data_IF_702565390550
#
_entry.id   IF_702565390550
#
_cell.length_a   1.000
_cell.length_b   1.000
_cell.length_c   1.000
_cell.angle_alpha   90.00
_cell.angle_beta   90.00
_cell.angle_gamma   90.00
#
_symmetry.space_group_name_H-M   'P 1'
#
loop_
_entity.id
_entity.type
_entity.pdbx_description
1 polymer ?
#
# COMPACT_ATOMS: atom_id res chain seq x y z
N UNK A 1 6.73 33.55 27.62
CA UNK A 1 6.48 33.00 25.85
C UNK A 1 7.04 32.14 26.17
N UNK A 2 6.73 30.41 25.78
CA UNK A 2 7.27 29.31 26.04
C UNK A 2 6.37 29.13 24.24
N UNK A 3 6.99 29.18 23.26
CA UNK A 3 7.34 28.49 21.84
C UNK A 3 7.55 27.10 22.45
N UNK A 4 6.02 26.19 22.45
CA UNK A 4 6.21 25.02 22.62
C UNK A 4 5.64 24.24 20.76
N UNK A 5 7.00 24.28 20.44
CA UNK A 5 7.17 23.65 18.60
C UNK A 5 6.15 22.17 18.92
N UNK A 6 4.84 22.36 18.27
CA UNK A 6 5.06 21.34 17.61
C UNK A 6 5.57 20.21 16.69
N UNK A 7 6.34 19.53 17.00
CA UNK A 7 6.64 18.69 16.05
C UNK A 7 5.97 17.68 15.81
N UNK A 8 5.00 17.74 14.47
CA UNK A 8 3.48 17.16 13.79
C UNK A 8 5.03 15.81 13.60
N UNK A 9 4.33 15.25 14.72
CA UNK A 9 4.84 13.83 13.99
C UNK A 9 4.25 12.74 12.25
N UNK A 10 5.33 13.01 11.77
CA UNK A 10 5.38 12.10 10.80
C UNK A 10 4.74 10.89 10.91
N UNK A 11 3.55 10.66 11.40
CA UNK A 11 3.39 9.32 11.56
C UNK A 11 3.10 8.71 10.17
N UNK A 12 3.97 8.75 9.28
CA UNK A 12 3.37 8.31 7.98
C UNK A 12 3.86 6.04 8.27
N UNK A 13 3.54 6.02 7.46
CA UNK A 13 3.99 4.29 7.03
C UNK A 13 4.99 4.20 6.42
N UNK A 14 6.29 4.85 6.48
CA UNK A 14 7.14 4.76 5.48
C UNK A 14 8.57 5.41 6.43
N UNK A 15 7.78 5.70 8.21
CA UNK A 15 8.94 5.83 9.04
C UNK A 15 9.43 4.11 9.17
N UNK A 16 11.06 3.76 8.96
CA UNK A 16 11.92 3.15 9.08
C UNK A 16 11.39 2.38 10.96
N UNK A 17 11.57 0.95 11.51
CA UNK A 17 10.93 0.47 12.72
C UNK A 17 12.31 0.85 13.67
N UNK A 18 12.63 1.74 14.81
CA UNK A 18 13.66 2.05 15.26
C UNK A 18 14.58 0.86 14.99
N UNK A 19 15.80 1.63 15.16
CA UNK A 19 16.93 -0.04 15.12
C UNK A 19 16.53 -0.10 16.62
N UNK A 20 16.69 -1.62 16.65
CA UNK A 20 16.70 -2.21 18.80
C UNK A 20 18.22 -1.22 18.54
N UNK A 21 18.32 -0.77 20.00
CA UNK A 21 19.84 -0.07 20.60
C UNK A 21 20.67 -1.16 21.35
N UNK A 22 21.72 -1.08 21.28
CA UNK A 22 22.71 -1.88 22.43
C UNK A 22 22.30 -1.17 23.68
N UNK A 23 23.00 -1.75 24.69
CA UNK A 23 22.74 -1.40 25.86
C UNK A 23 23.13 -0.20 26.47
N UNK A 24 24.40 0.24 25.53
CA UNK A 24 24.72 2.02 25.31
C UNK A 24 23.89 2.18 24.47
N UNK A 25 22.63 2.48 24.50
CA UNK A 25 22.38 3.25 23.59
C UNK A 25 22.17 3.35 21.71
N UNK A 26 22.93 2.60 21.31
CA UNK A 26 23.36 2.96 19.96
C UNK A 26 22.91 1.94 19.32
N UNK A 27 22.65 2.28 17.80
CA UNK A 27 21.70 1.87 16.67
C UNK A 27 22.77 0.79 16.56
N UNK A 28 22.32 -0.95 16.65
CA UNK A 28 22.77 -1.45 15.59
C UNK A 28 23.03 -1.91 14.13
N UNK A 29 23.96 -2.05 13.81
CA UNK A 29 24.47 -1.86 12.55
C UNK A 29 24.20 -3.36 12.03
N UNK A 30 25.05 -4.44 13.03
CA UNK A 30 25.52 -5.93 12.34
C UNK A 30 24.96 -7.13 14.00
N UNK A 31 24.71 -7.91 13.27
CA UNK A 31 23.96 -9.30 13.99
C UNK A 31 24.91 -10.32 13.37
N UNK A 32 25.67 -10.76 15.06
CA UNK A 32 26.85 -11.74 14.08
C UNK A 32 25.87 -13.00 14.87
N UNK A 33 26.22 -14.27 13.67
CA UNK A 33 25.20 -15.15 13.47
C UNK A 33 26.57 -16.45 14.62
N UNK A 34 26.05 -17.11 15.43
CA UNK A 34 26.68 -17.87 15.76
C UNK A 34 26.98 -19.00 15.27
N UNK A 35 28.77 -18.97 14.52
CA UNK A 35 28.91 -20.42 13.66
C UNK A 35 29.23 -22.01 14.17
N UNK A 36 29.25 -22.05 15.82
CA UNK A 36 29.15 -23.23 16.48
C UNK A 36 27.46 -23.46 16.50
N UNK A 37 26.36 -22.32 16.05
CA UNK A 37 25.09 -22.48 16.19
C UNK A 37 24.78 -22.91 14.59
N UNK A 38 24.52 -24.60 14.12
CA UNK A 38 24.28 -24.66 13.01
C UNK A 38 23.30 -24.55 12.49
N UNK A 39 22.16 -24.76 13.40
CA UNK A 39 20.45 -24.51 12.76
C UNK A 39 20.67 -22.89 12.85
N UNK A 40 20.64 -22.02 13.77
CA UNK A 40 20.95 -20.37 13.55
C UNK A 40 21.59 -20.05 12.27
N UNK A 41 22.87 -20.60 11.49
CA UNK A 41 23.35 -20.52 10.67
C UNK A 41 22.66 -20.41 9.49
N UNK A 42 21.73 -22.11 9.16
CA UNK A 42 20.90 -22.67 8.69
C UNK A 42 19.86 -21.71 8.23
N UNK A 43 19.14 -20.79 9.59
CA UNK A 43 18.03 -20.30 9.07
C UNK A 43 18.35 -19.11 8.82
N UNK A 44 19.20 -18.80 9.28
CA UNK A 44 20.03 -17.04 8.48
C UNK A 44 20.24 -17.42 7.12
N UNK A 45 20.78 -18.42 6.46
CA UNK A 45 20.98 -18.60 5.15
C UNK A 45 19.57 -19.00 4.41
N UNK A 46 18.63 -19.69 4.90
CA UNK A 46 17.69 -19.64 4.46
C UNK A 46 16.87 -18.19 4.13
N UNK A 47 16.70 -17.33 4.61
CA UNK A 47 16.24 -16.21 4.85
C UNK A 47 16.95 -14.91 4.21
N UNK A 48 18.09 -15.34 3.82
CA UNK A 48 18.99 -14.28 2.92
C UNK A 48 18.68 -14.94 1.33
N UNK A 49 18.73 -15.98 1.17
CA UNK A 49 18.00 -17.02 0.33
C UNK A 49 16.84 -15.97 -0.46
N UNK A 50 16.05 -16.61 0.49
CA UNK A 50 14.57 -15.94 0.64
C UNK A 50 14.52 -14.55 0.00
N UNK A 51 15.10 -14.10 0.32
CA UNK A 51 15.23 -12.38 0.63
C UNK A 51 15.41 -12.02 -1.09
N UNK A 52 16.78 -12.50 -1.38
CA UNK A 52 17.13 -12.45 -2.38
C UNK A 52 16.51 -13.16 -3.78
N UNK A 53 15.78 -13.84 -3.57
CA UNK A 53 14.92 -14.21 -4.50
C UNK A 53 13.27 -13.40 -4.59
N UNK A 54 13.29 -12.82 -3.53
CA UNK A 54 11.88 -12.03 -3.38
C UNK A 54 12.41 -10.14 -4.30
N UNK A 55 13.55 -9.72 -3.34
CA UNK A 55 14.19 -9.12 -4.69
C UNK A 55 14.33 -9.02 -5.93
N UNK A 56 14.85 -10.10 -6.53
CA UNK A 56 14.84 -10.69 -7.99
C UNK A 56 13.50 -10.45 -8.67
N UNK A 57 12.55 -11.41 -7.75
CA UNK A 57 10.96 -10.97 -8.28
C UNK A 57 10.44 -9.82 -8.66
N UNK A 58 10.37 -8.66 -7.43
CA UNK A 58 10.76 -7.42 -7.70
C UNK A 58 11.20 -6.55 -9.08
N UNK A 59 12.25 -7.04 -9.41
CA UNK A 59 13.44 -6.48 -10.43
C UNK A 59 12.42 -6.80 -11.81
N UNK A 60 12.51 -8.43 -11.50
CA UNK A 60 11.73 -8.82 -13.05
C UNK A 60 10.36 -7.99 -13.32
N UNK A 61 9.30 -7.67 -11.95
CA UNK A 61 8.33 -7.01 -12.21
C UNK A 61 8.66 -5.88 -12.67
N UNK A 62 9.52 -5.12 -12.23
CA UNK A 62 9.70 -3.54 -12.27
C UNK A 62 10.03 -3.50 -13.64
N UNK A 63 11.20 -4.31 -14.52
CA UNK A 63 11.81 -4.20 -15.40
C UNK A 63 10.35 -4.16 -16.82
N UNK A 64 9.61 -5.92 -16.08
CA UNK A 64 8.17 -5.65 -16.81
C UNK A 64 7.31 -4.35 -16.93
N UNK A 65 7.27 -3.71 -16.15
CA UNK A 65 6.33 -2.40 -16.15
C UNK A 65 7.08 -1.40 -16.39
N UNK A 66 8.59 -1.00 -16.72
CA UNK A 66 9.44 -0.07 -17.68
C UNK A 66 8.73 -0.52 -19.10
N UNK A 67 9.40 -1.65 -19.08
CA UNK A 67 8.85 -1.90 -20.44
C UNK A 67 7.56 -1.50 -21.33
N UNK A 68 6.69 -1.77 -20.77
CA UNK A 68 4.90 -1.56 -20.91
C UNK A 68 4.51 -0.47 -20.67
N UNK A 69 5.62 0.20 -20.21
CA UNK A 69 5.19 1.78 -20.05
C UNK A 69 4.08 2.28 -18.64
N UNK A 70 3.87 0.72 -17.91
CA UNK A 70 2.76 1.11 -16.93
C UNK A 70 3.56 1.56 -15.11
N UNK A 71 3.77 2.92 -15.59
CA UNK A 71 4.38 3.77 -14.36
C UNK A 71 3.96 3.57 -12.73
N UNK A 72 2.47 3.25 -12.92
CA UNK A 72 1.55 3.27 -12.05
C UNK A 72 1.72 2.19 -11.07
N UNK A 73 1.80 0.80 -12.05
CA UNK A 73 2.29 -0.29 -11.05
C UNK A 73 3.86 -0.63 -10.92
N UNK A 74 4.79 0.18 -11.45
CA UNK A 74 6.18 0.35 -11.74
C UNK A 74 6.40 0.67 -10.05
N UNK A 75 5.86 1.78 -10.02
CA UNK A 75 5.71 2.67 -8.48
C UNK A 75 5.33 2.11 -7.11
N UNK A 76 4.43 1.11 -7.53
CA UNK A 76 4.32 0.05 -6.28
C UNK A 76 5.63 -0.98 -6.04
N UNK A 77 5.80 -1.14 -7.11
CA UNK A 77 7.23 -2.38 -6.98
C UNK A 77 8.58 -1.58 -6.56
N UNK A 78 8.70 0.01 -6.68
CA UNK A 78 9.45 0.19 -6.18
C UNK A 78 9.39 0.87 -4.48
N UNK A 79 8.13 0.99 -4.20
CA UNK A 79 7.81 1.45 -2.89
C UNK A 79 8.08 0.02 -1.92
N UNK A 80 7.55 -1.27 -3.06
CA UNK A 80 8.14 -2.56 -2.15
C UNK A 80 9.34 -2.89 -1.81
N UNK A 81 10.15 -2.46 -2.71
CA UNK A 81 12.01 -2.76 -3.00
C UNK A 81 12.15 -1.45 -1.86
N UNK A 82 11.68 -0.72 -1.99
CA UNK A 82 12.14 0.41 -0.71
C UNK A 82 12.20 -0.31 0.85
N UNK A 83 10.52 -0.66 0.90
CA UNK A 83 9.91 -1.04 2.31
C UNK A 83 11.30 -2.36 2.90
N UNK A 84 11.07 -3.54 1.39
CA UNK A 84 12.43 -4.74 2.01
C UNK A 84 13.71 -3.95 2.32
N UNK A 85 14.13 -3.16 1.63
CA UNK A 85 15.31 -2.20 1.95
C UNK A 85 15.83 -2.00 3.38
N UNK A 86 14.63 -0.96 3.69
CA UNK A 86 14.52 0.06 5.11
C UNK A 86 13.89 -1.25 6.13
N UNK A 87 13.98 -2.31 6.12
CA UNK A 87 12.98 -3.03 7.35
C UNK A 87 14.28 -3.67 8.09
N UNK A 88 15.35 -3.99 7.72
CA UNK A 88 16.54 -4.31 7.91
C UNK A 88 17.97 -3.24 7.42
N UNK A 89 17.71 -2.97 8.66
CA UNK A 89 18.96 -1.42 8.75
C UNK A 89 20.27 -2.08 8.83
N UNK A 90 20.40 -3.23 9.40
CA UNK A 90 21.56 -3.84 9.93
C UNK A 90 21.91 -5.32 8.93
N UNK A 91 22.52 -5.97 8.90
CA UNK A 91 23.44 -7.40 8.55
C UNK A 91 24.10 -8.30 9.36
N UNK A 92 23.71 -9.04 8.82
CA UNK A 92 24.68 -10.25 9.29
C UNK A 92 25.99 -10.34 8.79
N UNK A 93 26.56 -10.75 9.90
CA UNK A 93 27.98 -10.82 9.70
C UNK A 93 28.96 -12.58 10.41
N UNK A 94 29.59 -13.14 9.79
CA UNK A 94 29.73 -14.86 10.23
C UNK A 94 29.46 -15.93 9.54
N UNK A 95 28.94 -15.61 8.23
CA UNK A 95 28.02 -16.22 6.79
C UNK A 95 28.85 -15.84 5.84
N UNK A 96 28.92 -16.73 4.83
CA UNK A 96 29.23 -16.11 3.89
C UNK A 96 28.01 -15.47 2.73
N UNK A 97 28.17 -14.99 1.75
CA UNK A 97 27.00 -14.05 1.09
C UNK A 97 26.28 -15.23 0.59
N UNK A 98 24.85 -15.52 0.34
CA UNK A 98 23.96 -16.08 -0.64
C UNK A 98 24.65 -15.80 -1.76
N UNK A 99 24.63 -16.85 -2.76
CA UNK A 99 25.15 -17.31 -4.06
C UNK A 99 24.77 -15.89 -5.03
N UNK A 100 24.38 -15.54 -5.61
CA UNK A 100 24.25 -14.34 -6.84
C UNK A 100 23.25 -15.54 -7.65
N UNK A 101 21.93 -15.06 -7.42
CA UNK A 101 20.73 -15.44 -8.07
C UNK A 101 20.62 -14.95 -9.14
N UNK A 102 20.90 -16.22 -10.60
CA UNK A 102 20.71 -15.59 -12.04
C UNK A 102 19.42 -14.96 -12.30
N UNK A 103 19.50 -13.96 -13.08
CA UNK A 103 18.51 -12.94 -13.29
C UNK A 103 17.53 -13.90 -14.12
N UNK A 104 16.00 -13.52 -13.65
CA UNK A 104 15.15 -14.25 -14.13
C UNK A 104 14.64 -13.92 -15.42
N UNK A 105 14.72 -14.48 -16.82
CA UNK A 105 14.68 -13.80 -17.87
C UNK A 105 12.74 -13.77 -17.99
N UNK A 106 12.79 -12.45 -18.23
CA UNK A 106 11.20 -12.02 -18.45
C UNK A 106 10.75 -12.52 -19.96
N UNK A 107 11.34 -12.52 -20.45
CA UNK A 107 11.10 -13.08 -22.15
C UNK A 107 9.58 -13.57 -22.74
N UNK A 108 9.73 -14.42 -21.95
CA UNK A 108 8.41 -15.12 -22.11
C UNK A 108 7.13 -15.28 -20.88
N UNK A 109 7.61 -14.49 -19.33
CA UNK A 109 6.08 -14.11 -19.00
C UNK A 109 5.73 -13.48 -18.67
N UNK A 110 4.33 -13.36 -19.17
CA UNK A 110 3.30 -12.42 -18.66
C UNK A 110 3.32 -11.70 -17.41
N UNK A 111 2.45 -10.57 -17.30
CA UNK A 111 2.22 -10.04 -16.35
C UNK A 111 1.84 -11.05 -14.72
N UNK A 112 1.05 -11.66 -15.15
CA UNK A 112 -0.08 -12.80 -14.03
C UNK A 112 1.37 -13.26 -13.49
N UNK A 113 2.42 -14.33 -14.35
CA UNK A 113 3.08 -15.14 -13.81
C UNK A 113 3.98 -14.16 -12.75
N UNK A 114 4.95 -13.00 -13.23
CA UNK A 114 5.65 -12.61 -12.62
C UNK A 114 4.90 -11.67 -11.30
N UNK A 115 3.57 -11.86 -11.26
CA UNK A 115 2.80 -11.18 -9.86
C UNK A 115 3.25 -12.43 -9.03
N UNK A 116 2.75 -13.81 -9.66
CA UNK A 116 2.85 -15.02 -8.88
C UNK A 116 4.40 -15.31 -8.21
N UNK A 117 5.12 -14.85 -9.07
CA UNK A 117 6.37 -15.33 -8.24
C UNK A 117 6.91 -14.15 -7.26
N UNK A 118 6.08 -12.77 -7.57
CA UNK A 118 6.54 -12.15 -6.41
C UNK A 118 5.64 -12.76 -5.20
N UNK A 119 4.48 -12.83 -5.40
CA UNK A 119 3.49 -12.93 -3.99
C UNK A 119 4.83 -14.38 -3.44
N UNK A 120 4.86 -15.61 -4.60
CA UNK A 120 5.73 -16.83 -3.77
C UNK A 120 7.05 -16.50 -3.00
N UNK A 121 7.73 -15.50 -3.70
CA UNK A 121 8.64 -15.23 -3.10
C UNK A 121 8.97 -14.67 -1.68
N UNK A 122 7.78 -13.33 -2.33
CA UNK A 122 7.08 -12.67 -0.56
C UNK A 122 6.73 -13.79 0.66
N UNK A 123 6.64 -14.85 0.13
CA UNK A 123 5.89 -15.87 1.35
C UNK A 123 6.68 -16.40 1.87
N UNK A 124 7.81 -16.97 0.98
CA UNK A 124 8.81 -17.92 1.60
C UNK A 124 9.71 -17.34 1.91
N UNK A 125 9.93 -15.51 2.00
CA UNK A 125 10.40 -14.91 3.00
C UNK A 125 9.78 -14.84 4.07
N UNK A 126 8.88 -14.67 4.12
CA UNK A 126 7.66 -14.37 5.67
C UNK A 126 7.79 -15.99 6.26
N UNK A 127 8.14 -16.34 5.46
CA UNK A 127 8.27 -17.99 5.93
C UNK A 127 9.46 -18.74 6.65
N UNK A 128 10.82 -17.95 5.75
CA UNK A 128 12.14 -17.63 6.46
C UNK A 128 12.23 -16.82 7.74
N UNK A 129 11.32 -15.63 7.93
CA UNK A 129 11.65 -15.43 9.12
C UNK A 129 11.19 -15.75 10.36
N UNK A 130 9.90 -16.06 9.82
CA UNK A 130 8.92 -17.26 11.56
C UNK A 130 9.99 -18.13 11.55
N UNK A 131 10.66 -18.68 10.81
CA UNK A 131 11.78 -19.74 11.40
C UNK A 131 12.60 -19.48 12.03
N UNK A 132 13.13 -18.54 11.75
CA UNK A 132 14.46 -17.63 12.55
C UNK A 132 13.86 -16.81 13.70
N UNK A 133 12.80 -16.42 13.83
CA UNK A 133 11.77 -16.43 15.25
C UNK A 133 11.68 -17.30 16.14
N UNK A 134 11.34 -18.01 15.51
CA UNK A 134 10.77 -19.75 16.39
C UNK A 134 12.34 -20.08 16.55
N UNK A 135 13.21 -20.65 16.05
CA UNK A 135 14.80 -20.13 16.66
C UNK A 135 14.77 -19.33 17.50
N UNK A 136 15.20 -18.37 17.49
CA UNK A 136 15.75 -17.33 18.69
C UNK A 136 14.88 -17.21 19.88
N UNK A 137 13.37 -17.62 19.41
CA UNK A 137 12.52 -17.78 20.86
C UNK A 137 12.61 -19.20 21.62
N UNK A 138 13.10 -20.34 20.71
CA UNK A 138 13.62 -21.31 21.31
C UNK A 138 14.77 -21.16 22.49
N UNK A 139 15.80 -20.29 21.66
CA UNK A 139 17.15 -20.07 22.46
C UNK A 139 17.23 -19.17 23.33
N UNK A 140 16.10 -18.35 23.95
CA UNK A 140 16.20 -17.65 24.58
C UNK A 140 17.04 -16.21 24.52
N UNK A 141 17.18 -16.22 22.47
CA UNK A 141 17.97 -14.92 22.20
C UNK A 141 16.99 -13.81 21.66
N UNK A 142 16.48 -13.52 23.17
CA UNK A 142 15.78 -12.28 23.26
C UNK A 142 15.91 -10.69 22.50
N UNK A 143 16.92 -10.50 22.51
CA UNK A 143 17.27 -8.99 21.02
C UNK A 143 17.65 -9.61 20.28
N UNK A 144 17.86 -10.76 19.89
CA UNK A 144 17.90 -11.58 17.94
C UNK A 144 16.23 -11.57 17.69
N UNK A 145 15.61 -12.09 18.53
CA UNK A 145 14.12 -12.06 18.59
C UNK A 145 13.33 -10.96 18.49
N UNK A 146 13.74 -9.56 18.90
CA UNK A 146 12.92 -8.13 19.19
C UNK A 146 13.65 -7.75 17.68
N UNK A 147 14.79 -8.37 16.81
CA UNK A 147 15.37 -7.77 15.86
C UNK A 147 14.46 -8.61 14.64
N UNK A 148 13.83 -9.65 14.95
CA UNK A 148 12.86 -9.95 13.58
C UNK A 148 11.09 -9.84 14.10
N UNK A 149 11.05 -9.86 15.00
CA UNK A 149 9.87 -9.04 15.22
C UNK A 149 9.81 -7.36 14.42
N UNK A 150 10.81 -6.52 14.79
CA UNK A 150 10.86 -5.54 14.08
C UNK A 150 10.45 -5.49 12.62
N UNK A 151 11.28 -6.43 11.80
CA UNK A 151 11.05 -6.86 10.39
C UNK A 151 9.64 -7.01 10.21
N UNK A 152 8.76 -8.08 10.78
CA UNK A 152 7.46 -8.34 10.71
C UNK A 152 6.44 -7.69 10.44
N UNK A 153 6.67 -6.72 11.91
CA UNK A 153 5.77 -5.80 12.71
C UNK A 153 5.86 -4.38 11.30
N UNK A 154 6.86 -4.40 10.73
CA UNK A 154 7.01 -3.75 9.28
C UNK A 154 5.81 -4.08 8.57
N UNK A 155 5.74 -5.57 7.93
CA UNK A 155 5.10 -5.95 6.71
C UNK A 155 3.80 -6.87 7.55
N UNK A 156 3.14 -6.06 8.64
CA UNK A 156 1.95 -7.01 9.12
C UNK A 156 0.86 -6.21 8.23
N UNK A 157 -0.03 -7.14 7.86
CA UNK A 157 -1.29 -6.36 6.95
C UNK A 157 -1.70 -4.83 7.78
N UNK A 158 -1.46 -4.35 8.52
CA UNK A 158 -1.65 -3.34 9.21
C UNK A 158 -0.95 -1.95 8.21
N UNK A 159 0.31 -2.40 8.48
CA UNK A 159 1.31 -1.79 7.47
C UNK A 159 1.82 -1.96 5.98
N UNK A 160 1.20 -3.06 5.05
CA UNK A 160 1.62 -3.84 4.33
C UNK A 160 0.85 -3.19 2.86
N UNK A 161 2.14 -2.68 2.20
CA UNK A 161 1.52 -2.15 0.38
C UNK A 161 0.87 -3.92 0.36
N UNK A 162 -0.08 -4.22 0.01
CA UNK A 162 -0.79 -5.29 -0.95
C UNK A 162 -0.18 -5.09 -2.24
N UNK A 163 -0.43 -6.25 -3.15
CA UNK A 163 -0.02 -6.04 -4.65
C UNK A 163 -0.73 -5.15 -5.32
N UNK A 164 -0.96 -4.42 -6.01
CA UNK A 164 -1.75 -3.81 -6.46
C UNK A 164 -2.21 -4.49 -7.65
N UNK A 165 -3.09 -5.35 -7.49
CA UNK A 165 -4.05 -6.36 -8.39
C UNK A 165 -5.29 -5.73 -8.07
N UNK A 166 -5.60 -5.89 -10.21
CA UNK A 166 -6.88 -6.18 -10.24
C UNK A 166 -7.53 -6.68 -9.33
N UNK A 167 -7.30 -8.07 -9.03
CA UNK A 167 -7.96 -8.64 -7.90
C UNK A 167 -8.56 -8.23 -6.55
N UNK A 168 -7.69 -7.20 -5.78
CA UNK A 168 -8.06 -6.48 -4.81
C UNK A 168 -9.24 -6.05 -5.05
N UNK A 169 -9.13 -5.20 -6.72
CA UNK A 169 -10.32 -4.13 -6.75
C UNK A 169 -11.30 -4.81 -7.56
N UNK A 170 -12.74 -5.10 -7.23
CA UNK A 170 -13.51 -6.41 -7.68
C UNK A 170 -13.80 -5.35 -9.53
N UNK A 171 -13.96 -6.55 -10.06
CA UNK A 171 -14.40 -6.24 -11.51
C UNK A 171 -15.24 -4.52 -11.94
N UNK A 172 -14.91 -3.99 -12.74
CA UNK A 172 -15.93 -2.96 -13.18
C UNK A 172 -17.88 -3.32 -13.33
N UNK A 173 -17.59 -5.33 -13.83
CA UNK A 173 -19.24 -5.42 -14.13
C UNK A 173 -20.21 -6.03 -13.01
N UNK A 174 -19.83 -5.67 -11.82
CA UNK A 174 -20.56 -5.61 -10.58
C UNK A 174 -21.54 -4.95 -10.78
N UNK A 175 -22.71 -5.53 -10.14
CA UNK A 175 -23.86 -4.81 -10.19
C UNK A 175 -24.70 -4.54 -8.63
N UNK A 176 -24.75 -3.57 -8.01
CA UNK A 176 -25.17 -3.55 -6.51
C UNK A 176 -26.88 -2.97 -6.78
N UNK A 177 -26.82 -3.68 -6.46
CA UNK A 177 -28.57 -3.48 -6.88
C UNK A 177 -29.51 -3.80 -5.47
N UNK A 178 -28.75 -4.85 -4.23
CA UNK A 178 -29.65 -5.52 -3.41
C UNK A 178 -29.19 -4.15 -1.75
N UNK A 179 -30.61 -4.23 -1.11
CA UNK A 179 -30.18 -4.04 -0.06
C UNK A 179 -29.75 -4.91 1.42
N UNK A 180 -28.65 -4.59 2.37
CA UNK A 180 -28.11 -5.82 2.92
C UNK A 180 -27.80 -5.47 4.20
N UNK A 181 -28.77 -5.78 5.42
CA UNK A 181 -28.67 -4.93 6.40
C UNK A 181 -27.08 -5.34 7.08
N UNK A 182 -26.67 -6.41 7.06
CA UNK A 182 -25.12 -6.47 7.67
C UNK A 182 -24.34 -5.90 6.71
N UNK A 183 -24.21 -5.82 5.28
CA UNK A 183 -23.51 -4.44 4.57
C UNK A 183 -24.02 -2.99 4.79
N UNK A 184 -24.81 -2.67 4.82
CA UNK A 184 -25.21 -1.08 5.85
C UNK A 184 -24.35 -1.22 7.08
N UNK A 185 -24.66 -2.35 7.83
CA UNK A 185 -23.74 -2.68 9.59
C UNK A 185 -22.77 -2.24 9.39
N UNK A 186 -21.90 -2.69 8.40
CA UNK A 186 -20.27 -2.53 8.14
C UNK A 186 -20.48 -1.35 7.72
N UNK A 187 -20.72 -0.89 7.01
CA UNK A 187 -20.74 0.71 6.10
C UNK A 187 -20.37 1.61 7.74
N UNK A 188 -21.84 1.40 8.06
CA UNK A 188 -21.71 2.66 8.96
C UNK A 188 -20.58 2.52 10.12
N UNK A 189 -20.34 1.30 10.70
CA UNK A 189 -19.51 1.22 11.90
C UNK A 189 -17.44 2.13 11.12
N UNK A 190 -17.69 1.10 9.61
CA UNK A 190 -16.42 2.24 8.88
C UNK A 190 -16.73 3.56 9.33
N UNK A 191 -17.48 4.26 8.32
CA UNK A 191 -17.65 6.06 9.01
C UNK A 191 -17.35 6.19 10.09
N UNK A 192 -18.44 5.45 10.76
CA UNK A 192 -17.75 6.29 12.39
C UNK A 192 -16.22 5.89 12.57
N UNK A 193 -15.42 4.88 12.28
CA UNK A 193 -13.91 4.64 12.52
C UNK A 193 -13.03 6.01 11.68
N UNK A 194 -13.53 6.20 10.49
CA UNK A 194 -13.35 7.07 9.54
C UNK A 194 -13.24 8.68 10.02
N UNK A 195 -14.38 8.86 10.70
CA UNK A 195 -14.57 10.06 11.19
C UNK A 195 -14.23 10.52 12.79
N UNK A 196 -13.94 9.14 13.75
CA UNK A 196 -13.46 9.61 14.82
C UNK A 196 -11.92 9.02 14.35
N UNK A 197 -10.95 8.86 13.08
CA UNK A 197 -9.88 8.87 12.84
C UNK A 197 -9.22 10.68 12.58
N UNK A 198 -9.96 11.27 12.76
CA UNK A 198 -10.30 13.04 12.89
C UNK A 198 -10.52 13.33 13.38
N UNK A 199 -10.03 13.66 14.56
CA UNK A 199 -10.82 13.80 15.85
C UNK A 199 -10.60 15.53 15.86
N UNK A 200 -9.62 16.32 15.26
CA UNK A 200 -9.37 17.70 15.20
C UNK A 200 -8.78 17.80 13.91
N UNK A 201 -8.63 18.68 13.36
CA UNK A 201 -8.11 19.47 12.55
C UNK A 201 -6.94 19.60 12.47
N UNK A 202 -5.87 18.82 11.44
CA UNK A 202 -4.22 18.22 11.37
C UNK A 202 -3.92 17.03 12.15
N UNK A 203 -4.88 16.68 12.69
CA UNK A 203 -4.61 15.43 13.44
C UNK A 203 -5.13 14.30 13.27
N UNK A 204 -4.57 13.31 12.90
CA UNK A 204 -5.48 11.57 12.57
C UNK A 204 -4.84 10.48 12.82
N UNK A 205 -5.54 9.74 13.12
CA UNK A 205 -5.64 8.62 13.83
C UNK A 205 -5.13 7.53 12.86
N UNK A 206 -4.31 7.02 12.30
CA UNK A 206 -3.85 6.25 11.48
C UNK A 206 -4.68 5.08 11.72
N UNK A 207 -4.25 4.40 13.15
CA UNK A 207 -4.79 3.14 12.95
C UNK A 207 -6.51 3.21 13.27
N UNK A 208 -6.98 4.03 13.45
CA UNK A 208 -8.66 3.93 13.01
C UNK A 208 -8.89 4.17 11.68
N UNK A 209 -8.11 4.49 10.93
CA UNK A 209 -7.99 5.28 9.02
C UNK A 209 -8.30 3.69 8.60
N UNK A 210 -7.24 2.73 9.19
CA UNK A 210 -6.89 1.47 8.43
C UNK A 210 -7.60 0.99 8.80
N UNK A 211 -8.13 0.70 9.96
CA UNK A 211 -9.69 -0.21 10.48
C UNK A 211 -10.98 0.47 10.15
N UNK A 212 -11.21 1.73 9.35
CA UNK A 212 -12.05 1.91 8.33
C UNK A 212 -11.85 1.72 7.29
N UNK A 213 -10.46 1.57 6.50
CA UNK A 213 -10.21 0.69 5.80
C UNK A 213 -10.82 -0.61 5.37
N UNK A 214 -10.00 -1.15 6.36
CA UNK A 214 -10.65 -3.20 6.43
C UNK A 214 -11.79 -3.25 6.11
N UNK A 215 -12.62 -2.52 7.43
CA UNK A 215 -14.18 -2.65 7.34
C UNK A 215 -14.90 -2.45 5.60
N UNK A 216 -14.38 -1.01 4.80
CA UNK A 216 -15.05 -1.15 3.80
C UNK A 216 -14.46 -2.41 2.59
N UNK A 217 -13.16 -2.49 2.57
CA UNK A 217 -12.93 -3.79 1.76
C UNK A 217 -13.69 -4.81 2.24
N UNK A 218 -13.75 -5.18 3.31
CA UNK A 218 -14.17 -6.34 4.15
C UNK A 218 -15.80 -6.44 3.78
N UNK A 219 -16.78 -5.04 3.30
CA UNK A 219 -18.31 -5.49 3.07
C UNK A 219 -17.91 -5.65 1.18
N UNK A 220 -17.37 -5.08 0.28
CA UNK A 220 -17.16 -5.20 -0.87
C UNK A 220 -16.76 -6.31 -1.30
N UNK A 221 -15.77 -7.19 -0.47
CA UNK A 221 -15.29 -8.52 -0.17
C UNK A 221 -16.64 -9.45 -0.46
N UNK A 222 -17.28 -9.38 0.51
CA UNK A 222 -18.18 -10.18 1.33
C UNK A 222 -20.06 -9.90 0.72
N UNK A 223 -20.13 -8.65 0.59
CA UNK A 223 -21.79 -8.32 0.00
C UNK A 223 -21.35 -7.84 -1.87
N UNK A 224 -20.75 -8.29 -1.96
CA UNK A 224 -20.74 -7.71 -3.99
C UNK A 224 -21.79 -7.16 -4.02
N UNK A 225 -23.51 -7.83 -4.19
CA UNK A 225 -24.24 -7.23 -4.79
C UNK A 225 -24.76 -5.96 -3.99
N UNK A 226 -24.60 -5.50 -2.77
CA UNK A 226 -25.08 -4.13 -1.84
C UNK A 226 -24.85 -2.86 -2.29
N UNK A 227 -26.03 -2.24 -2.57
CA UNK A 227 -26.22 -0.85 -2.60
C UNK A 227 -24.41 -0.21 -1.89
N UNK A 228 -23.76 -0.52 -0.99
CA UNK A 228 -23.34 0.33 -0.27
C UNK A 228 -21.86 0.38 -0.97
N UNK A 229 -21.69 -0.65 -1.97
CA UNK A 229 -20.22 -1.37 -2.26
C UNK A 229 -20.03 0.20 -3.48
N UNK A 230 -20.51 0.80 -3.77
CA UNK A 230 -20.17 1.81 -4.49
C UNK A 230 -19.94 3.59 -3.72
N UNK A 231 -20.53 3.45 -2.92
CA UNK A 231 -19.94 4.37 -1.62
C UNK A 231 -18.69 4.50 -0.85
N UNK A 232 -18.91 2.60 -0.57
CA UNK A 232 -17.64 2.19 0.06
C UNK A 232 -16.31 2.07 -0.60
N UNK A 233 -16.42 1.95 -2.03
CA UNK A 233 -15.87 2.12 -3.16
C UNK A 233 -14.71 4.24 -3.05
N UNK A 234 -15.80 4.79 -2.88
CA UNK A 234 -15.25 6.49 -3.03
C UNK A 234 -14.54 6.79 -1.51
N UNK A 235 -15.23 6.03 -0.48
CA UNK A 235 -14.50 6.26 0.87
C UNK A 235 -12.98 5.86 1.37
N UNK A 236 -13.24 3.94 0.51
CA UNK A 236 -11.65 3.68 0.06
C UNK A 236 -10.87 4.51 -0.33
N UNK A 237 -11.60 5.37 -1.75
CA UNK A 237 -10.25 6.29 -2.17
C UNK A 237 -10.13 7.51 -1.23
N UNK A 238 -10.77 7.72 -0.48
CA UNK A 238 -10.56 9.37 0.43
C UNK A 238 -9.33 9.08 1.56
N UNK A 239 -9.63 7.11 1.74
CA UNK A 239 -8.48 6.90 3.00
C UNK A 239 -7.39 6.38 2.70
N UNK A 240 -7.03 6.06 0.82
CA UNK A 240 -6.01 5.88 0.38
C UNK A 240 -5.07 6.92 -0.21
N UNK A 241 -6.49 7.69 -0.36
CA UNK A 241 -5.66 9.38 -0.84
C UNK A 241 -5.17 9.78 0.18
N UNK A 242 -5.55 10.69 1.28
CA UNK A 242 -5.26 11.44 2.53
C UNK A 242 -4.43 10.63 3.36
N UNK A 243 -4.56 9.88 3.61
CA UNK A 243 -3.91 9.05 4.77
C UNK A 243 -2.79 7.75 4.59
N UNK A 244 -2.44 7.08 3.10
CA UNK A 244 -1.55 6.36 2.63
C UNK A 244 -0.88 6.55 1.71
N UNK A 245 -1.58 7.59 1.17
CA UNK A 245 -0.49 8.28 -0.42
C UNK A 245 -0.69 7.10 -1.22
N UNK A 246 -1.47 7.28 -1.36
CA UNK A 246 -1.64 5.46 -2.25
C UNK A 246 -2.01 6.01 -3.49
N UNK A 247 -2.67 6.97 -3.69
CA UNK A 247 -2.73 7.71 -5.03
C UNK A 247 -3.55 7.04 -6.06
N UNK A 248 -2.67 6.17 -6.86
CA UNK A 248 -3.23 4.68 -7.87
C UNK A 248 -4.07 4.65 -7.54
N UNK A 249 -4.31 3.53 -6.29
CA UNK A 249 -5.30 2.49 -5.87
C UNK A 249 -6.70 3.76 -5.35
N UNK A 250 -6.49 4.62 -5.19
CA UNK A 250 -7.75 5.96 -4.66
C UNK A 250 -8.47 6.18 -5.55
N UNK A 251 -7.92 6.50 -7.12
CA UNK A 251 -8.21 6.70 -8.48
C UNK A 251 -9.14 5.40 -8.77
N UNK A 252 -8.36 4.26 -8.81
CA UNK A 252 -9.21 3.19 -9.46
C UNK A 252 -10.57 2.68 -7.94
N UNK A 253 -10.46 2.94 -7.12
CA UNK A 253 -11.85 2.60 -6.41
C UNK A 253 -12.28 3.85 -6.24
N UNK A 254 -12.22 5.26 -7.09
CA UNK A 254 -12.95 6.35 -7.08
C UNK A 254 -13.49 5.81 -8.53
N UNK A 255 -12.78 5.50 -9.44
CA UNK A 255 -13.38 4.77 -10.71
C UNK A 255 -14.61 3.48 -10.12
N UNK A 256 -14.23 2.58 -9.90
CA UNK A 256 -15.54 1.89 -9.20
C UNK A 256 -16.66 2.01 -8.95
N UNK A 257 -16.33 3.21 -7.57
CA UNK A 257 -17.50 4.17 -6.79
C UNK A 257 -18.50 4.51 -8.17
N UNK A 258 -17.84 4.88 -9.83
CA UNK A 258 -19.41 5.36 -10.56
C UNK A 258 -19.57 4.19 -11.46
N UNK A 259 -18.54 3.46 -11.52
CA UNK A 259 -18.61 2.24 -12.63
C UNK A 259 -19.69 1.60 -11.99
N UNK A 260 -20.26 1.64 -10.54
CA UNK A 260 -20.90 0.37 -9.95
C UNK A 260 -22.09 0.81 -9.62
N UNK A 261 -22.07 2.61 -9.20
CA UNK A 261 -23.58 3.51 -9.25
C UNK A 261 -23.07 4.55 -10.35
N UNK A 262 -23.70 4.90 -11.71
CA UNK A 262 -23.78 6.10 -12.01
C UNK A 262 -24.35 7.51 -11.76
N UNK A 263 -25.13 7.08 -11.20
CA UNK A 263 -25.88 8.33 -10.25
C UNK A 263 -25.97 8.61 -8.81
N UNK A 264 -24.41 7.67 -8.43
CA UNK A 264 -23.80 8.15 -6.92
C UNK A 264 -23.71 10.03 -6.88
N UNK A 265 -24.21 10.28 -5.66
CA UNK A 265 -24.23 11.65 -5.36
C UNK A 265 -22.71 11.60 -4.45
N UNK A 266 -21.65 11.17 -4.78
CA UNK A 266 -20.29 11.71 -4.11
C UNK A 266 -19.36 12.00 -5.69
N UNK A 267 -18.57 12.83 -5.20
CA UNK A 267 -17.02 13.57 -6.28
C UNK A 267 -16.19 12.42 -6.70
N UNK A 268 -16.71 11.37 -7.18
CA UNK A 268 -15.72 10.39 -7.32
C UNK A 268 -14.88 10.69 -8.56
N UNK A 269 -15.51 11.44 -9.35
CA UNK A 269 -14.66 11.63 -10.97
C UNK A 269 -14.12 12.84 -10.97
N UNK A 270 -14.57 13.46 -9.83
CA UNK A 270 -14.20 14.86 -9.74
C UNK A 270 -12.40 14.23 -8.71
N UNK A 271 -12.41 13.70 -8.05
CA UNK A 271 -11.42 13.31 -6.68
C UNK A 271 -10.41 12.88 -7.94
N UNK A 272 -10.91 11.54 -8.53
CA UNK A 272 -10.15 11.14 -9.43
C UNK A 272 -9.02 11.96 -10.76
N UNK A 273 -9.71 13.09 -10.74
CA UNK A 273 -9.06 13.92 -11.97
C UNK A 273 -8.07 14.59 -10.94
N UNK A 274 -8.54 15.28 -9.97
CA UNK A 274 -7.72 16.05 -8.93
C UNK A 274 -6.15 15.09 -8.35
N UNK A 275 -6.44 13.80 -8.29
CA UNK A 275 -5.40 12.80 -8.05
C UNK A 275 -4.51 13.04 -9.03
N UNK A 276 -5.28 12.80 -10.30
CA UNK A 276 -4.69 12.24 -11.71
C UNK A 276 -3.49 13.81 -11.89
N UNK A 277 -4.24 15.08 -11.93
CA UNK A 277 -3.59 16.62 -12.09
C UNK A 277 -2.28 16.91 -11.59
N UNK A 278 -2.65 16.66 -9.68
CA UNK A 278 -2.17 17.25 -9.09
C UNK A 278 -0.57 16.42 -8.23
N UNK A 279 -1.23 14.83 -8.14
CA UNK A 279 -0.30 13.73 -7.07
C UNK A 279 0.09 13.03 -8.21
N UNK A 280 -0.24 12.79 -9.38
CA UNK A 280 0.24 11.89 -10.50
C UNK A 280 1.13 12.72 -11.54
N UNK A 281 0.42 14.03 -11.30
CA UNK A 281 1.36 15.01 -12.39
C UNK A 281 0.98 14.09 -14.18
N UNK A 282 -0.38 13.55 -14.21
CA UNK A 282 -1.04 13.08 -15.15
C UNK A 282 -1.61 13.95 -15.78
N UNK A 283 -1.80 14.90 -16.19
CA UNK A 283 -2.89 15.89 -16.79
C UNK A 283 -3.66 15.85 -17.92
N UNK A 284 -3.01 14.63 -18.63
CA UNK A 284 -3.75 13.99 -19.95
C UNK A 284 -4.89 13.36 -19.31
N UNK A 285 -4.50 12.37 -18.39
CA UNK A 285 -5.66 11.10 -17.59
C UNK A 285 -6.52 11.90 -16.66
N UNK A 286 -6.36 13.50 -16.66
CA UNK A 286 -7.14 14.34 -15.72
C UNK A 286 -8.67 14.79 -16.00
N UNK A 287 -8.09 15.28 -17.60
CA UNK A 287 -8.57 16.05 -19.11
C UNK A 287 -10.40 15.62 -18.40
N UNK A 288 -10.45 14.27 -19.31
CA UNK A 288 -11.48 13.28 -19.72
C UNK A 288 -12.20 13.58 -18.46
N UNK A 289 -11.59 12.76 -17.19
CA UNK A 289 -12.44 13.19 -16.04
C UNK A 289 -13.04 14.69 -15.60
N UNK A 290 -12.29 15.76 -15.41
CA UNK A 290 -12.83 16.84 -15.42
C UNK A 290 -14.21 17.21 -16.70
N UNK A 291 -13.71 16.86 -17.48
CA UNK A 291 -15.26 16.81 -18.68
C UNK A 291 -16.40 16.01 -17.79
N UNK A 292 -15.61 14.61 -17.61
CA UNK A 292 -17.06 13.67 -16.99
C UNK A 292 -17.72 14.75 -15.63
N UNK A 293 -16.97 15.27 -14.94
CA UNK A 293 -17.71 16.26 -14.12
C UNK A 293 -18.68 16.82 -14.23
N UNK A 294 -18.22 17.67 -15.33
CA UNK A 294 -19.71 18.70 -15.82
C UNK A 294 -20.69 17.92 -16.53
N UNK A 295 -20.31 16.82 -16.84
CA UNK A 295 -21.78 15.91 -17.17
C UNK A 295 -22.27 15.13 -16.24
N UNK A 296 -21.82 14.73 -15.25
CA UNK A 296 -22.24 13.78 -13.93
C UNK A 296 -22.50 14.04 -12.78
N UNK A 297 -21.61 14.72 -12.44
CA UNK A 297 -21.25 15.18 -11.28
C UNK A 297 -21.63 17.05 -10.73
N UNK A 298 -23.01 17.15 -10.89
CA UNK A 298 -23.09 18.25 -11.34
C UNK A 298 -24.41 19.10 -9.95
N UNK A 299 -24.45 18.44 -9.07
CA UNK A 299 -24.01 18.05 -7.58
C UNK A 299 -23.39 19.30 -6.36
N UNK A 300 -22.55 19.35 -7.29
CA UNK A 300 -21.06 20.48 -6.05
C UNK A 300 -20.78 21.39 -7.33
N UNK A 301 -21.41 22.68 -7.08
CA UNK A 301 -21.31 23.49 -8.05
C UNK A 301 -19.84 24.03 -7.95
N UNK A 302 -19.51 24.53 -6.79
CA UNK A 302 -17.29 24.50 -6.75
C UNK A 302 -16.68 23.00 -7.27
N UNK A 303 -16.64 22.06 -6.97
CA UNK A 303 -16.17 20.99 -8.27
C UNK A 303 -16.59 21.38 -9.72
N UNK A 304 -17.46 21.52 -9.95
CA UNK A 304 -18.28 22.11 -11.43
C UNK A 304 -17.42 23.39 -11.84
N UNK A 305 -17.50 24.17 -11.31
CA UNK A 305 -16.55 25.33 -11.64
C UNK A 305 -15.33 24.78 -11.73
N UNK A 306 -14.52 24.23 -10.51
CA UNK A 306 -13.15 24.09 -10.86
C UNK A 306 -12.69 23.26 -11.98
N UNK A 307 -13.94 21.99 -11.92
CA UNK A 307 -13.32 21.85 -13.19
C UNK A 307 -12.84 22.37 -14.39
N UNK A 308 -14.30 23.17 -14.84
CA UNK A 308 -14.48 24.13 -16.19
C UNK A 308 -13.55 24.53 -16.13
N UNK A 309 -12.86 25.55 -15.57
CA UNK A 309 -11.42 26.17 -15.07
C UNK A 309 -10.18 25.26 -15.76
N UNK A 310 -9.92 24.17 -14.80
CA UNK A 310 -9.05 23.55 -15.26
C UNK A 310 -9.04 22.87 -16.41
N UNK A 311 -10.03 22.70 -17.24
CA UNK A 311 -9.96 22.05 -18.94
C UNK A 311 -9.77 23.17 -19.57
N UNK A 312 -10.22 24.52 -19.24
CA UNK A 312 -9.54 25.90 -19.71
C UNK A 312 -8.22 25.61 -19.80
N UNK A 313 -7.56 25.85 -18.48
CA UNK A 313 -5.66 25.90 -18.73
C UNK A 313 -4.98 24.56 -19.15
N UNK A 314 -5.94 23.33 -19.25
CA UNK A 314 -5.37 22.62 -19.82
C UNK A 314 -5.25 22.18 -20.98
N UNK A 315 -6.54 22.90 -22.18
CA UNK A 315 -6.63 22.77 -23.33
C UNK A 315 -5.72 24.20 -24.12
N UNK A 316 -5.44 25.40 -23.04
CA UNK A 316 -5.16 26.48 -23.58
C UNK A 316 -3.22 26.18 -24.50
N UNK A 317 -3.08 26.64 -25.49
CA UNK A 317 -1.37 26.34 -25.74
C UNK A 317 -0.69 26.92 -25.31
N UNK A 318 0.28 26.06 -24.89
CA UNK A 318 1.42 26.42 -24.22
C UNK A 318 2.10 27.85 -25.09
N UNK A 319 2.18 28.89 -24.55
CA UNK A 319 3.16 30.01 -25.00
C UNK A 319 4.55 29.60 -24.99
#
# INVERSE_FOLDING_TARGET
>A
MVVCGLLAALVGCDVPPPPPNTADGRPVKTVLVNPADAAEAAAVRQLRAAEAQYRQALEALRAYYEKTGNYDKQRWVEREQKNLTRSRPWKYTGLEAPAPTGRTPIENVGEPGLVEQVLAARQGWKEALAALEDHYQAEGLNFKLALIRNVQRRFDPVRTYRYFLEAEIPPASLRPTEAIAAADALYQRALKLHREGKPLPAVTDYNKQRKALLLLLELVRKYPTSTKIAKAAFYIGEIYKEYFNENIRAVHWYQRAWQWDPKLMLPARFQAAVVYDYRLAQPGKALPLYQAVLRHEQFNASNVSFAAQRIEELTRPKE
#
